data_IF_248617822101
#
_entry.id   IF_248617822101
#
_cell.length_a   1.000
_cell.length_b   1.000
_cell.length_c   1.000
_cell.angle_alpha   90.00
_cell.angle_beta   90.00
_cell.angle_gamma   90.00
#
_symmetry.space_group_name_H-M   'P 1'
#
loop_
_entity.id
_entity.type
_entity.pdbx_description
1 polymer ?
#
# COMPACT_ATOMS: atom_id res chain seq x y z
N UNK A 1 -40.77 -24.72 -9.87
CA UNK A 1 -39.95 -25.78 -10.76
C UNK A 1 -39.92 -25.07 -11.71
N UNK A 2 -38.64 -24.57 -11.86
CA UNK A 2 -38.70 -24.15 -13.84
C UNK A 2 -38.66 -25.28 -14.65
N UNK A 3 -39.07 -26.05 -15.23
CA UNK A 3 -38.68 -26.98 -16.34
C UNK A 3 -37.91 -26.55 -17.35
N UNK A 4 -36.90 -27.61 -17.25
CA UNK A 4 -35.95 -27.45 -18.18
C UNK A 4 -36.49 -27.01 -19.53
N UNK A 5 -35.91 -25.87 -20.78
CA UNK A 5 -36.55 -26.04 -21.44
C UNK A 5 -35.96 -26.52 -23.02
N UNK A 6 -35.31 -27.49 -22.71
CA UNK A 6 -34.96 -29.06 -23.59
C UNK A 6 -35.99 -30.02 -22.95
N UNK A 7 -36.87 -29.93 -22.08
CA UNK A 7 -37.54 -30.95 -21.59
C UNK A 7 -39.11 -30.32 -21.71
N UNK A 8 -39.11 -29.45 -21.94
CA UNK A 8 -40.42 -28.70 -22.61
C UNK A 8 -40.36 -28.73 -24.08
N UNK A 9 -38.97 -29.10 -24.79
CA UNK A 9 -39.19 -29.50 -26.37
C UNK A 9 -39.26 -30.87 -26.37
N UNK A 10 -39.14 -31.66 -25.42
CA UNK A 10 -39.19 -33.11 -25.41
C UNK A 10 -40.34 -33.00 -25.32
N UNK A 11 -41.33 -32.94 -24.72
CA UNK A 11 -42.88 -33.36 -24.23
C UNK A 11 -43.45 -32.42 -25.47
N UNK A 12 -43.31 -31.36 -26.08
CA UNK A 12 -43.74 -31.60 -27.34
C UNK A 12 -43.65 -31.87 -28.36
N UNK A 13 -42.60 -32.65 -28.43
CA UNK A 13 -42.26 -33.49 -29.76
C UNK A 13 -42.70 -34.46 -30.01
N UNK A 14 -43.44 -35.48 -27.89
CA UNK A 14 -43.90 -36.51 -28.31
C UNK A 14 -45.36 -36.15 -28.15
N UNK A 15 -46.07 -35.06 -27.93
CA UNK A 15 -47.70 -34.79 -28.34
C UNK A 15 -47.37 -34.78 -29.99
N UNK A 16 -46.55 -34.10 -30.65
CA UNK A 16 -46.61 -34.01 -31.84
C UNK A 16 -46.41 -35.55 -32.77
N UNK A 17 -45.55 -36.60 -32.60
CA UNK A 17 -45.49 -37.70 -32.65
C UNK A 17 -46.28 -39.13 -32.07
N UNK A 18 -47.46 -38.78 -31.24
CA UNK A 18 -48.29 -39.50 -30.94
C UNK A 18 -47.45 -40.80 -30.10
N UNK A 19 -46.27 -40.52 -29.39
CA UNK A 19 -45.23 -41.89 -29.24
C UNK A 19 -45.21 -41.01 -27.67
N UNK A 20 -45.86 -42.68 -26.40
CA UNK A 20 -44.77 -42.24 -25.34
C UNK A 20 -43.98 -42.13 -24.32
N UNK A 21 -43.81 -42.01 -23.49
CA UNK A 21 -42.79 -41.06 -23.14
C UNK A 21 -41.48 -41.89 -23.37
N UNK A 22 -41.07 -43.00 -23.68
CA UNK A 22 -39.89 -43.90 -23.54
C UNK A 22 -39.14 -43.71 -24.57
N UNK A 23 -39.01 -42.56 -25.92
CA UNK A 23 -38.44 -42.25 -26.85
C UNK A 23 -37.29 -41.12 -26.59
N UNK A 24 -36.12 -41.79 -26.69
CA UNK A 24 -35.60 -40.80 -26.03
C UNK A 24 -34.88 -40.14 -27.99
N UNK A 25 -34.62 -38.70 -27.72
CA UNK A 25 -34.51 -37.82 -28.39
C UNK A 25 -32.67 -37.51 -28.10
N UNK A 26 -31.94 -37.29 -29.81
CA UNK A 26 -31.34 -36.86 -29.84
C UNK A 26 -30.98 -35.18 -29.82
N UNK A 27 -29.66 -34.74 -29.07
CA UNK A 27 -29.81 -33.05 -29.27
C UNK A 27 -30.08 -32.61 -29.49
N UNK A 28 -29.42 -32.53 -31.09
CA UNK A 28 -30.23 -32.41 -32.26
C UNK A 28 -31.47 -31.92 -32.55
N UNK A 29 -32.61 -33.45 -32.22
CA UNK A 29 -34.15 -33.01 -32.44
C UNK A 29 -34.70 -32.35 -31.91
N UNK A 30 -33.80 -31.99 -30.21
CA UNK A 30 -34.42 -31.45 -28.95
C UNK A 30 -34.28 -30.12 -29.64
N UNK A 31 -33.26 -29.72 -30.01
CA UNK A 31 -32.91 -28.46 -30.75
C UNK A 31 -33.89 -27.52 -31.56
N UNK A 32 -34.13 -29.16 -32.39
CA UNK A 32 -35.05 -28.69 -33.77
C UNK A 32 -36.68 -28.34 -32.59
N UNK A 33 -37.25 -29.04 -32.21
CA UNK A 33 -38.29 -29.05 -31.54
C UNK A 33 -38.72 -28.30 -30.87
N UNK A 34 -36.99 -27.20 -30.71
CA UNK A 34 -37.64 -25.87 -29.74
C UNK A 34 -38.84 -24.68 -30.59
N UNK A 35 -38.99 -25.26 -32.43
CA UNK A 35 -39.55 -24.47 -33.20
C UNK A 35 -40.97 -24.59 -32.83
N UNK A 36 -41.46 -25.83 -31.61
CA UNK A 36 -43.05 -26.01 -31.28
C UNK A 36 -43.20 -25.66 -29.81
N UNK A 37 -41.96 -24.85 -29.50
CA UNK A 37 -41.92 -24.23 -28.03
C UNK A 37 -42.34 -22.87 -28.17
N UNK A 38 -43.47 -22.27 -27.59
CA UNK A 38 -43.69 -20.67 -27.54
C UNK A 38 -42.58 -20.29 -26.83
N UNK A 39 -41.90 -18.50 -27.38
CA UNK A 39 -41.69 -17.76 -26.38
C UNK A 39 -41.59 -17.72 -25.03
N UNK A 40 -40.82 -17.54 -23.91
CA UNK A 40 -41.35 -17.58 -22.82
C UNK A 40 -41.81 -15.97 -22.41
N UNK A 41 -42.80 -15.69 -21.42
CA UNK A 41 -43.56 -14.57 -21.25
C UNK A 41 -42.80 -12.67 -21.17
N UNK A 42 -41.65 -13.18 -21.52
CA UNK A 42 -40.63 -12.05 -21.95
C UNK A 42 -39.61 -11.72 -22.72
N UNK A 43 -39.54 -12.89 -23.65
CA UNK A 43 -39.18 -12.80 -24.70
C UNK A 43 -39.72 -12.12 -25.60
N UNK A 44 -39.28 -11.03 -26.61
CA UNK A 44 -39.68 -10.73 -27.81
C UNK A 44 -39.57 -11.66 -28.80
N UNK A 45 -40.12 -12.11 -29.71
CA UNK A 45 -40.29 -13.04 -31.22
C UNK A 45 -38.86 -13.01 -31.66
N UNK A 46 -38.42 -11.55 -31.63
CA UNK A 46 -36.76 -12.14 -32.68
C UNK A 46 -35.51 -12.34 -31.43
N UNK A 47 -36.11 -11.97 -30.06
CA UNK A 47 -34.70 -12.14 -29.11
C UNK A 47 -34.97 -14.43 -29.37
N UNK A 48 -36.17 -14.15 -29.47
CA UNK A 48 -36.62 -15.87 -29.22
C UNK A 48 -35.98 -16.85 -30.24
N UNK A 49 -36.34 -16.23 -31.65
CA UNK A 49 -35.81 -16.74 -32.64
C UNK A 49 -33.95 -16.74 -32.59
N UNK A 50 -33.79 -15.74 -32.17
CA UNK A 50 -32.18 -15.43 -32.29
C UNK A 50 -31.36 -16.61 -31.31
N UNK A 51 -32.32 -16.61 -29.99
CA UNK A 51 -32.17 -17.58 -29.03
C UNK A 51 -31.67 -18.82 -29.27
N UNK A 52 -32.64 -19.42 -30.06
CA UNK A 52 -32.73 -20.57 -31.09
C UNK A 52 -31.57 -20.78 -31.97
N UNK A 53 -31.34 -20.37 -32.78
CA UNK A 53 -29.96 -20.06 -33.58
C UNK A 53 -28.63 -19.82 -32.86
N UNK A 54 -28.47 -19.51 -31.92
CA UNK A 54 -27.79 -19.04 -30.88
C UNK A 54 -27.27 -20.64 -30.78
N UNK A 55 -28.61 -21.33 -29.92
CA UNK A 55 -28.27 -23.14 -29.39
C UNK A 55 -28.07 -24.14 -30.90
N UNK A 56 -28.44 -23.71 -31.71
CA UNK A 56 -28.14 -24.50 -32.59
C UNK A 56 -26.59 -24.10 -33.61
N UNK A 57 -25.98 -23.02 -33.31
CA UNK A 57 -24.87 -22.58 -34.10
C UNK A 57 -23.55 -23.83 -33.43
N UNK A 58 -22.80 -24.11 -34.18
CA UNK A 58 -21.88 -25.30 -34.25
C UNK A 58 -21.10 -25.07 -33.03
N UNK A 59 -20.44 -23.65 -32.55
CA UNK A 59 -20.15 -23.03 -31.56
C UNK A 59 -20.58 -23.27 -30.07
N UNK A 60 -22.02 -23.23 -30.06
CA UNK A 60 -22.70 -23.42 -28.92
C UNK A 60 -22.35 -24.45 -28.83
N UNK A 61 -22.54 -25.75 -29.66
CA UNK A 61 -22.50 -27.00 -29.68
C UNK A 61 -21.36 -27.80 -28.98
N UNK A 62 -20.61 -27.42 -29.52
CA UNK A 62 -19.24 -27.71 -28.86
C UNK A 62 -18.78 -27.53 -27.66
N UNK A 63 -18.90 -26.07 -27.10
CA UNK A 63 -19.09 -25.73 -25.62
C UNK A 63 -19.91 -26.65 -24.72
N UNK A 64 -21.10 -27.06 -24.96
CA UNK A 64 -22.26 -27.62 -24.20
C UNK A 64 -21.49 -29.26 -24.33
N UNK A 65 -21.17 -29.84 -25.45
CA UNK A 65 -20.23 -31.48 -25.36
C UNK A 65 -19.55 -31.13 -24.59
N UNK A 66 -18.28 -29.91 -24.31
CA UNK A 66 -16.88 -30.14 -23.58
C UNK A 66 -17.59 -29.63 -22.00
N UNK A 67 -18.90 -29.41 -21.59
CA UNK A 67 -19.30 -29.09 -20.47
C UNK A 67 -19.79 -30.22 -19.95
N UNK A 68 -20.81 -31.04 -20.96
CA UNK A 68 -21.14 -32.65 -20.34
C UNK A 68 -19.79 -33.61 -20.18
N UNK A 69 -18.66 -33.81 -21.03
CA UNK A 69 -17.61 -34.82 -20.44
C UNK A 69 -16.95 -33.60 -19.48
N UNK A 70 -16.53 -32.38 -19.38
CA UNK A 70 -15.85 -32.19 -17.93
C UNK A 70 -16.65 -32.71 -16.88
N UNK A 71 -18.18 -32.31 -16.80
CA UNK A 71 -19.11 -32.88 -15.44
C UNK A 71 -18.66 -34.76 -15.69
N UNK A 72 -18.93 -35.14 -16.40
CA UNK A 72 -18.72 -36.24 -16.40
C UNK A 72 -17.61 -37.08 -15.86
N UNK A 73 -16.15 -36.25 -16.62
CA UNK A 73 -15.24 -36.51 -15.98
C UNK A 73 -14.76 -35.88 -14.41
N UNK A 74 -16.13 -35.46 -14.02
CA UNK A 74 -16.08 -34.92 -12.58
C UNK A 74 -16.12 -36.16 -11.81
N UNK A 75 -15.17 -36.70 -11.18
CA UNK A 75 -15.28 -38.02 -10.07
C UNK A 75 -15.52 -37.06 -8.74
N UNK A 76 -15.39 -36.10 -8.72
CA UNK A 76 -15.43 -35.47 -6.74
C UNK A 76 -17.19 -34.50 -7.26
N UNK A 77 -18.04 -35.04 -6.79
CA UNK A 77 -19.33 -34.02 -6.25
C UNK A 77 -19.13 -33.71 -4.94
N UNK A 78 -18.68 -32.05 -5.21
CA UNK A 78 -18.45 -31.58 -4.29
C UNK A 78 -19.33 -31.18 -2.91
N UNK A 79 -19.62 -31.98 -2.06
CA UNK A 79 -20.58 -32.49 -1.05
C UNK A 79 -20.33 -31.73 -0.15
N UNK A 80 -19.24 -31.01 0.76
CA UNK A 80 -18.72 -30.39 1.18
C UNK A 80 -19.66 -28.73 0.75
N UNK A 81 -20.82 -28.64 1.51
CA UNK A 81 -21.20 -27.13 1.58
C UNK A 81 -20.58 -25.93 1.75
N UNK A 82 -21.24 -24.88 1.84
CA UNK A 82 -20.64 -23.64 1.07
C UNK A 82 -19.75 -23.03 2.20
N UNK A 83 -18.82 -23.73 3.20
CA UNK A 83 -17.89 -23.16 4.14
C UNK A 83 -17.09 -22.57 3.30
N UNK A 84 -16.92 -21.66 3.48
CA UNK A 84 -15.86 -21.02 3.20
C UNK A 84 -14.16 -21.16 3.73
N UNK A 85 -13.08 -20.78 3.27
CA UNK A 85 -11.92 -21.12 3.98
C UNK A 85 -12.30 -20.05 5.06
N UNK A 86 -11.65 -19.28 5.15
CA UNK A 86 -12.15 -18.17 6.18
C UNK A 86 -12.52 -18.45 7.39
N UNK A 87 -13.81 -18.99 7.29
CA UNK A 87 -14.90 -19.74 8.28
C UNK A 87 -14.60 -20.84 9.04
N UNK A 88 -13.58 -21.96 8.35
CA UNK A 88 -12.95 -22.58 8.87
C UNK A 88 -11.78 -22.39 9.99
N UNK A 89 -11.09 -21.59 8.97
CA UNK A 89 -10.14 -21.12 9.83
C UNK A 89 -10.44 -20.24 11.28
N UNK A 90 -11.71 -19.83 11.10
CA UNK A 90 -12.18 -18.79 12.27
C UNK A 90 -12.24 -19.92 13.33
N UNK A 91 -13.38 -20.85 12.37
CA UNK A 91 -13.12 -22.18 13.87
C UNK A 91 -12.10 -22.77 14.28
N UNK A 92 -11.27 -22.89 13.50
CA UNK A 92 -9.86 -23.68 14.10
C UNK A 92 -8.99 -22.40 15.21
N UNK A 93 -9.44 -21.26 14.92
CA UNK A 93 -8.65 -20.61 15.44
C UNK A 93 -9.45 -20.60 17.22
N UNK A 94 -10.98 -20.49 17.49
CA UNK A 94 -12.13 -20.67 18.46
C UNK A 94 -10.99 -21.69 18.97
N UNK A 95 -11.00 -22.86 18.24
CA UNK A 95 -10.89 -24.21 19.35
C UNK A 95 -9.55 -24.76 19.64
N UNK A 96 -8.19 -23.49 18.85
CA UNK A 96 -7.20 -24.20 18.95
C UNK A 96 -5.87 -23.12 19.61
N UNK A 97 -6.60 -21.83 19.27
CA UNK A 97 -6.08 -20.57 20.17
C UNK A 97 -4.87 -20.14 19.23
N UNK A 98 -4.71 -20.49 18.03
CA UNK A 98 -3.68 -20.16 17.43
C UNK A 98 -3.83 -20.09 15.79
N UNK A 99 -3.20 -19.33 14.90
CA UNK A 99 -3.71 -19.72 13.54
C UNK A 99 -3.33 -21.28 13.10
N UNK A 100 -4.04 -21.86 12.13
CA UNK A 100 -3.75 -22.73 11.30
C UNK A 100 -2.58 -22.85 10.43
N UNK A 101 -1.37 -23.66 10.53
CA UNK A 101 -0.13 -24.19 9.53
C UNK A 101 -0.97 -24.63 7.93
N UNK A 102 0.19 -24.44 6.85
CA UNK A 102 -0.43 -23.86 5.76
C UNK A 102 -0.85 -26.13 5.14
N UNK A 103 -0.43 -26.92 6.48
CA UNK A 103 -0.77 -28.21 5.94
C UNK A 103 -2.11 -28.39 6.91
N UNK A 104 -2.09 -27.80 7.63
CA UNK A 104 -3.76 -28.12 9.03
C UNK A 104 -4.71 -26.95 7.57
N UNK A 105 -4.49 -26.21 7.19
CA UNK A 105 -5.03 -25.95 6.15
C UNK A 105 -5.53 -26.80 4.79
N UNK A 106 -5.08 -27.04 4.33
CA UNK A 106 -4.54 -28.14 3.39
C UNK A 106 -5.53 -29.24 3.81
N UNK A 107 -5.71 -30.17 5.23
CA UNK A 107 -6.26 -31.04 5.66
C UNK A 107 -7.80 -30.36 5.73
N UNK A 108 -7.78 -29.12 6.41
CA UNK A 108 -9.58 -28.75 6.88
C UNK A 108 -10.31 -28.59 4.85
N UNK A 109 -9.18 -28.64 4.11
CA UNK A 109 -9.75 -28.41 2.57
C UNK A 109 -10.30 -29.64 2.26
N UNK A 110 -9.31 -30.48 2.37
CA UNK A 110 -9.05 -31.85 1.52
C UNK A 110 -9.76 -33.42 2.39
N UNK A 111 -9.98 -33.00 3.45
CA UNK A 111 -10.37 -34.28 4.24
C UNK A 111 -12.16 -34.57 4.51
N UNK A 112 -12.70 -35.05 4.35
CA UNK A 112 -14.47 -35.01 4.15
C UNK A 112 -14.68 -35.15 5.85
N UNK A 113 -16.53 -35.02 5.97
CA UNK A 113 -16.71 -34.76 7.24
C UNK A 113 -16.70 -35.98 8.03
N UNK A 114 -16.51 -37.69 7.35
CA UNK A 114 -16.02 -38.77 7.56
C UNK A 114 -14.45 -39.28 7.82
N UNK A 115 -13.74 -37.86 8.16
CA UNK A 115 -11.91 -38.14 8.01
C UNK A 115 -11.54 -38.77 7.14
N UNK A 116 -11.56 -39.31 5.78
CA UNK A 116 -11.01 -40.12 4.82
C UNK A 116 -10.86 -38.49 3.95
N UNK A 117 -9.41 -38.71 2.95
CA UNK A 117 -9.13 -37.67 2.17
C UNK A 117 -10.18 -37.55 0.59
N UNK A 118 -10.68 -36.42 0.23
CA UNK A 118 -11.72 -36.35 -1.21
C UNK A 118 -11.23 -37.09 -2.36
N UNK A 119 -9.79 -37.21 -2.26
CA UNK A 119 -9.00 -37.95 -3.44
C UNK A 119 -7.70 -38.60 -2.94
N UNK A 120 -7.38 -39.79 -3.46
CA UNK A 120 -6.02 -40.43 -3.35
C UNK A 120 -4.34 -39.20 -3.41
N UNK A 121 -4.30 -38.43 -4.36
CA UNK A 121 -3.35 -37.51 -4.80
C UNK A 121 -3.72 -36.53 -3.53
N UNK A 122 -4.64 -36.22 -2.79
CA UNK A 122 -4.80 -35.61 -2.12
C UNK A 122 -3.99 -36.21 -0.52
N UNK A 123 -4.51 -37.30 -0.29
CA UNK A 123 -3.79 -38.14 1.04
C UNK A 123 -2.29 -38.14 0.62
N UNK A 124 -1.99 -38.65 -0.67
CA UNK A 124 -0.49 -38.54 -0.89
C UNK A 124 0.10 -37.44 -0.61
N UNK A 125 -0.15 -35.83 -0.99
CA UNK A 125 0.52 -35.01 -0.49
C UNK A 125 0.95 -34.52 0.66
N UNK A 126 -1.06 -34.83 1.51
CA UNK A 126 -0.80 -34.74 3.05
C UNK A 126 0.20 -35.55 3.50
N UNK A 127 -0.10 -36.63 3.53
CA UNK A 127 1.17 -37.72 3.95
C UNK A 127 2.98 -37.20 3.44
N UNK A 128 2.70 -36.93 2.54
CA UNK A 128 4.44 -36.42 2.26
C UNK A 128 4.67 -35.13 2.98
N UNK A 129 3.83 -34.27 3.28
CA UNK A 129 4.12 -32.99 3.71
C UNK A 129 4.19 -32.77 5.03
N UNK A 130 3.27 -34.02 6.10
CA UNK A 130 3.62 -34.23 7.37
C UNK A 130 4.65 -34.86 6.95
N UNK A 131 5.61 -35.50 6.49
CA UNK A 131 6.46 -36.31 6.69
C UNK A 131 7.91 -35.24 6.44
N UNK A 132 7.74 -34.73 5.45
CA UNK A 132 9.19 -33.49 4.83
C UNK A 132 8.94 -32.36 6.57
N UNK A 133 7.59 -32.21 7.14
CA UNK A 133 7.54 -31.01 7.93
C UNK A 133 8.55 -31.81 9.04
N UNK A 134 7.85 -32.81 9.52
CA UNK A 134 8.73 -33.56 10.76
C UNK A 134 9.95 -33.19 10.61
N UNK A 135 10.24 -33.70 9.50
CA UNK A 135 12.39 -34.02 8.85
C UNK A 135 12.74 -32.49 9.34
N UNK A 136 12.11 -31.78 8.54
CA UNK A 136 12.45 -30.03 8.96
C UNK A 136 12.60 -29.58 10.67
N UNK A 137 11.52 -30.34 11.56
CA UNK A 137 11.50 -29.64 12.89
C UNK A 137 12.71 -30.14 13.35
N UNK A 138 12.95 -31.43 13.07
CA UNK A 138 13.99 -32.50 13.75
C UNK A 138 15.41 -31.45 13.20
N UNK A 139 15.31 -31.19 11.84
CA UNK A 139 16.57 -30.12 11.65
C UNK A 139 17.06 -28.95 12.36
N UNK A 140 16.33 -28.52 12.92
CA UNK A 140 15.96 -27.13 13.13
C UNK A 140 16.43 -26.95 14.98
N UNK A 141 15.72 -28.61 15.85
CA UNK A 141 16.74 -29.09 16.76
C UNK A 141 15.25 -29.25 17.74
N UNK A 142 15.63 -30.09 18.33
CA UNK A 142 14.57 -30.47 19.52
C UNK A 142 14.54 -29.40 20.70
N UNK A 143 14.20 -28.04 20.30
CA UNK A 143 13.33 -28.12 21.55
C UNK A 143 11.87 -27.70 21.69
N UNK A 144 11.27 -28.27 22.80
CA UNK A 144 9.87 -29.15 22.90
C UNK A 144 8.86 -28.04 22.36
N UNK A 145 9.49 -26.60 22.37
CA UNK A 145 8.76 -25.60 21.78
C UNK A 145 9.15 -24.76 20.79
N UNK A 146 9.18 -25.33 19.53
CA UNK A 146 9.54 -24.24 18.25
C UNK A 146 8.54 -23.40 18.48
N UNK A 147 8.87 -21.98 18.29
CA UNK A 147 8.74 -20.91 17.86
C UNK A 147 7.43 -20.65 16.88
N UNK A 148 6.15 -19.93 17.10
CA UNK A 148 5.10 -20.81 16.59
C UNK A 148 5.81 -19.99 14.79
N UNK A 149 6.21 -18.92 14.75
CA UNK A 149 6.31 -18.25 13.58
C UNK A 149 7.12 -19.04 12.69
N UNK A 150 8.40 -19.79 13.32
CA UNK A 150 9.19 -20.60 12.36
C UNK A 150 8.51 -22.19 12.17
N UNK A 151 7.39 -22.67 12.97
CA UNK A 151 6.41 -23.26 12.65
C UNK A 151 5.41 -23.41 11.34
N UNK A 152 5.05 -22.03 11.14
CA UNK A 152 4.35 -21.38 10.12
C UNK A 152 5.22 -21.39 8.55
N UNK A 153 6.97 -21.03 8.73
CA UNK A 153 7.78 -20.98 8.02
C UNK A 153 7.73 -22.75 7.21
N UNK A 154 8.13 -23.24 8.33
CA UNK A 154 8.73 -24.65 7.82
C UNK A 154 7.35 -25.07 7.13
N UNK A 155 6.11 -25.55 7.27
CA UNK A 155 4.86 -25.71 6.89
C UNK A 155 4.76 -24.75 5.52
N UNK A 156 4.82 -23.56 5.30
CA UNK A 156 4.72 -22.96 4.14
C UNK A 156 5.97 -23.32 2.69
N UNK A 157 6.55 -23.52 3.52
CA UNK A 157 8.35 -24.03 2.84
C UNK A 157 7.91 -25.63 2.18
N UNK A 158 7.49 -26.54 2.90
CA UNK A 158 7.19 -28.08 2.84
C UNK A 158 6.08 -27.55 1.45
N UNK A 159 5.00 -26.82 2.12
CA UNK A 159 3.58 -26.94 0.74
C UNK A 159 4.24 -26.22 -0.44
N UNK A 160 5.02 -25.51 -0.34
CA UNK A 160 5.68 -24.90 -1.78
C UNK A 160 6.54 -25.26 -2.68
N UNK A 161 7.39 -26.02 -1.92
CA UNK A 161 7.90 -27.67 -2.43
C UNK A 161 7.15 -28.57 -2.98
N UNK A 162 6.44 -28.98 -2.64
CA UNK A 162 5.42 -30.25 -3.09
C UNK A 162 4.21 -28.98 -3.96
N UNK A 163 3.40 -28.21 -3.78
CA UNK A 163 2.97 -27.89 -5.13
C UNK A 163 3.31 -26.46 -5.25
N UNK A 164 4.45 -25.86 -6.17
CA UNK A 164 4.88 -24.61 -6.48
C UNK A 164 3.95 -24.24 -6.83
N UNK A 165 3.58 -22.72 -6.81
CA UNK A 165 3.14 -21.86 -7.24
C UNK A 165 3.48 -21.17 -8.59
N UNK A 166 2.11 -22.31 -9.40
CA UNK A 166 2.80 -22.28 -11.11
C UNK A 166 1.76 -20.96 -11.35
N UNK A 167 2.24 -20.38 -12.04
CA UNK A 167 1.80 -19.02 -12.76
C UNK A 167 0.73 -19.26 -13.25
N UNK A 168 -0.53 -18.55 -13.22
CA UNK A 168 -2.09 -18.34 -13.49
C UNK A 168 -3.09 -19.32 -12.83
N UNK A 169 -2.33 -20.11 -11.29
CA UNK A 169 -2.82 -21.18 -11.07
C UNK A 169 -3.43 -20.68 -9.81
N UNK A 170 -4.66 -20.40 -9.13
CA UNK A 170 -5.34 -19.76 -8.11
C UNK A 170 -5.13 -21.09 -6.68
N UNK A 171 -3.79 -20.85 -6.49
CA UNK A 171 -3.64 -21.50 -5.14
C UNK A 171 -4.69 -21.06 -3.82
N UNK A 172 -5.53 -22.71 -3.98
CA UNK A 172 -6.68 -22.52 -3.26
C UNK A 172 -6.07 -22.67 -1.49
N UNK A 173 -5.21 -21.86 -1.28
CA UNK A 173 -5.35 -21.56 0.32
C UNK A 173 -5.44 -20.73 0.62
N UNK A 174 -6.70 -19.65 -0.37
CA UNK A 174 -6.90 -18.13 0.28
C UNK A 174 -5.88 -17.24 0.71
N UNK A 175 -4.77 -17.94 0.09
CA UNK A 175 -3.38 -16.56 0.21
C UNK A 175 -3.42 -15.86 -0.91
N UNK A 176 -4.37 -14.83 -1.34
CA UNK A 176 -4.27 -13.81 -1.94
C UNK A 176 -4.52 -13.82 -3.78
N UNK A 177 -4.70 -12.72 -4.00
CA UNK A 177 -4.72 -12.38 -5.72
C UNK A 177 -3.50 -12.84 -5.66
N UNK A 178 -3.66 -13.73 -7.03
CA UNK A 178 -2.86 -14.51 -8.33
C UNK A 178 -2.00 -12.76 -8.62
N UNK A 179 -0.35 -13.06 -8.56
CA UNK A 179 0.63 -12.14 -8.63
C UNK A 179 0.41 -10.73 -9.56
N UNK A 180 -0.67 -10.86 -10.25
CA UNK A 180 -1.45 -9.66 -11.00
C UNK A 180 -1.49 -8.54 -10.60
N UNK A 181 -2.38 -8.75 -9.01
CA UNK A 181 -3.25 -7.22 -8.68
C UNK A 181 -3.55 -7.05 -7.94
N UNK A 182 -2.94 -6.31 -6.88
CA UNK A 182 -3.10 -5.37 -5.72
C UNK A 182 -2.65 -4.58 -4.12
N UNK A 183 -2.41 -6.14 -4.05
CA UNK A 183 -1.76 -6.31 -2.57
C UNK A 183 -1.01 -5.83 -2.00
N UNK A 184 0.22 -5.96 -2.79
CA UNK A 184 1.44 -5.94 -2.37
C UNK A 184 1.88 -4.22 -2.93
N UNK A 185 1.30 -3.87 -3.95
CA UNK A 185 1.16 -2.83 -4.38
C UNK A 185 0.63 -1.31 -3.47
N UNK A 186 -0.63 -1.77 -3.23
CA UNK A 186 -1.29 -0.73 -2.14
C UNK A 186 -0.73 -0.78 -0.60
N UNK A 187 -0.36 -1.96 -0.21
CA UNK A 187 0.79 -1.86 1.24
C UNK A 187 1.90 -1.12 0.80
N UNK A 188 2.43 -1.11 0.43
CA UNK A 188 3.95 -0.76 -0.33
C UNK A 188 3.31 0.97 -0.74
N UNK A 189 2.22 0.87 -1.17
CA UNK A 189 2.10 2.73 -1.34
C UNK A 189 2.37 3.34 -0.20
N UNK A 190 1.07 2.72 0.40
CA UNK A 190 0.32 2.96 1.91
C UNK A 190 2.25 3.09 3.11
N UNK A 191 3.15 2.34 2.38
CA UNK A 191 4.43 2.43 3.22
C UNK A 191 5.35 3.54 2.64
N UNK A 192 5.82 3.31 1.89
CA UNK A 192 6.31 4.66 0.90
C UNK A 192 5.42 6.17 1.49
N UNK A 193 4.51 6.51 1.26
CA UNK A 193 3.44 7.23 1.85
C UNK A 193 3.47 7.74 2.98
N UNK A 194 3.73 6.91 4.01
CA UNK A 194 3.97 6.40 5.29
C UNK A 194 5.33 7.08 5.92
N UNK A 195 6.46 6.94 5.16
CA UNK A 195 7.79 7.15 5.14
C UNK A 195 8.45 8.26 4.68
N UNK A 196 7.17 9.30 3.61
CA UNK A 196 7.34 10.02 2.91
C UNK A 196 6.78 11.06 3.39
N UNK A 197 6.49 11.50 4.46
CA UNK A 197 5.52 11.83 5.26
C UNK A 197 6.00 11.88 6.56
N UNK A 198 7.17 10.90 6.90
CA UNK A 198 7.90 11.02 8.62
C UNK A 198 9.06 11.33 7.52
N UNK A 199 9.45 11.57 6.55
CA UNK A 199 11.11 12.13 6.30
C UNK A 199 10.72 13.60 5.97
N UNK A 200 9.36 14.04 6.17
CA UNK A 200 8.68 15.72 5.70
C UNK A 200 8.65 15.70 6.85
N UNK A 201 8.36 15.70 8.00
CA UNK A 201 8.07 15.90 9.30
C UNK A 201 9.37 15.98 10.22
N UNK A 202 10.63 15.01 9.64
CA UNK A 202 11.68 15.37 10.28
C UNK A 202 12.81 16.43 9.66
N UNK A 203 12.07 16.43 8.07
CA UNK A 203 12.91 17.79 7.27
C UNK A 203 12.21 19.36 7.95
N UNK A 204 11.17 18.89 8.52
CA UNK A 204 10.15 20.30 9.01
C UNK A 204 11.00 21.00 10.51
N UNK A 205 11.14 19.83 11.06
CA UNK A 205 11.53 19.33 12.64
C UNK A 205 12.91 20.22 12.69
N UNK A 206 13.44 19.73 11.96
CA UNK A 206 14.91 20.01 11.56
C UNK A 206 15.01 21.57 11.34
N UNK A 207 14.53 21.93 10.33
CA UNK A 207 13.96 23.54 9.55
C UNK A 207 13.94 24.25 11.01
N UNK A 208 13.14 23.76 11.75
CA UNK A 208 12.50 24.62 12.75
C UNK A 208 13.69 24.24 13.76
N UNK A 209 14.01 23.39 14.51
CA UNK A 209 15.64 23.55 15.76
C UNK A 209 16.10 24.65 15.18
N UNK A 210 16.75 24.62 13.93
CA UNK A 210 17.89 25.20 13.15
C UNK A 210 17.40 26.99 13.17
N UNK A 211 16.52 27.28 12.65
CA UNK A 211 15.62 28.64 13.01
C UNK A 211 15.94 28.63 14.40
N UNK A 212 15.48 28.00 15.50
CA UNK A 212 15.49 28.36 16.95
C UNK A 212 16.59 28.82 17.04
N UNK A 213 18.02 27.91 17.01
CA UNK A 213 19.03 28.05 17.48
C UNK A 213 19.58 29.47 16.54
N UNK A 214 19.34 29.83 15.08
CA UNK A 214 19.50 31.29 14.70
C UNK A 214 18.81 32.38 15.85
N UNK A 215 17.86 31.93 15.90
CA UNK A 215 16.96 32.98 16.66
C UNK A 215 17.96 33.48 18.02
N UNK A 216 18.14 32.53 18.99
CA UNK A 216 18.73 32.13 20.01
C UNK A 216 20.34 32.90 19.95
N UNK A 217 21.19 32.95 18.51
CA UNK A 217 22.39 33.53 18.38
C UNK A 217 22.14 34.80 18.26
N UNK A 218 21.05 35.20 17.65
CA UNK A 218 21.01 36.98 17.63
C UNK A 218 20.41 37.31 19.25
N UNK A 219 19.58 36.46 19.96
CA UNK A 219 18.97 36.72 21.10
C UNK A 219 20.38 37.20 21.95
N UNK A 220 21.67 36.25 21.65
CA UNK A 220 23.09 36.56 22.85
C UNK A 220 23.49 38.06 22.20
N UNK A 221 23.81 38.06 20.59
CA UNK A 221 24.44 39.39 19.84
C UNK A 221 23.83 40.68 20.30
N UNK A 222 21.94 40.56 20.83
CA UNK A 222 21.91 41.94 20.92
C UNK A 222 21.67 42.10 22.30
N UNK A 223 21.88 40.98 23.35
CA UNK A 223 22.31 41.19 25.12
C UNK A 223 23.92 41.81 24.76
N UNK A 224 25.06 41.92 24.12
CA UNK A 224 26.10 41.81 24.08
C UNK A 224 26.16 43.08 23.63
N UNK A 225 25.31 43.54 22.59
CA UNK A 225 24.94 44.66 21.90
C UNK A 225 24.47 46.00 23.10
N UNK A 226 23.73 45.32 24.24
CA UNK A 226 22.79 46.09 25.21
C UNK A 226 24.29 46.40 26.22
N UNK A 227 24.91 45.27 26.66
CA UNK A 227 26.23 45.83 27.62
C UNK A 227 26.94 46.89 27.06
N UNK A 228 27.08 46.74 25.75
CA UNK A 228 28.53 47.41 25.22
C UNK A 228 27.83 48.95 25.09
N UNK A 229 26.30 49.06 24.96
CA UNK A 229 25.53 50.49 24.57
C UNK A 229 26.00 51.10 25.89
N UNK A 230 25.65 50.06 27.01
CA UNK A 230 25.41 50.25 28.71
C UNK A 230 27.26 50.87 28.85
N UNK A 231 28.00 50.32 28.76
CA UNK A 231 29.23 50.50 29.12
C UNK A 231 29.55 51.98 27.85
N UNK A 232 28.97 52.22 27.18
CA UNK A 232 29.32 54.11 26.42
C UNK A 232 28.51 55.20 26.70
N UNK A 233 27.19 54.68 27.31
CA UNK A 233 26.54 55.30 27.97
C UNK A 233 27.38 55.76 29.57
N UNK A 234 27.90 54.87 30.22
CA UNK A 234 28.81 55.33 30.94
C UNK A 234 30.15 55.79 30.74
N UNK A 235 30.75 55.54 29.81
CA UNK A 235 32.08 56.22 29.48
C UNK A 235 31.51 57.87 28.90
N UNK A 236 30.06 58.14 28.32
CA UNK A 236 30.17 59.11 27.82
C UNK A 236 29.52 60.69 29.45
N UNK A 237 29.20 59.61 30.36
CA UNK A 237 28.38 60.35 31.97
C UNK A 237 29.96 60.89 32.54
N UNK A 238 31.48 60.32 31.88
CA UNK A 238 32.37 60.95 32.48
C UNK A 238 33.46 61.58 31.82
N UNK A 239 33.18 61.48 30.56
CA UNK A 239 33.88 61.77 29.38
C UNK A 239 33.33 63.69 29.39
N UNK A 240 32.22 63.89 29.47
CA UNK A 240 31.53 64.83 29.27
C UNK A 240 31.83 66.11 29.77
N UNK A 241 31.52 65.56 31.56
CA UNK A 241 31.62 66.24 32.74
C UNK A 241 33.32 67.15 32.55
N UNK A 242 34.19 66.21 32.36
CA UNK A 242 35.87 66.60 32.69
C UNK A 242 36.46 67.40 31.00
N UNK A 243 35.54 67.11 29.90
CA UNK A 243 35.74 67.83 28.86
C UNK A 243 35.32 69.37 28.81
N UNK A 244 34.33 69.50 29.46
CA UNK A 244 34.02 71.09 29.37
C UNK A 244 34.93 71.61 30.80
N UNK A 245 35.04 71.19 31.76
CA UNK A 245 36.01 71.74 32.66
C UNK A 245 37.53 72.00 32.53
N UNK A 246 38.21 71.27 31.38
CA UNK A 246 39.69 71.71 30.99
C UNK A 246 40.07 71.85 29.79
N UNK A 247 39.89 72.33 28.80
CA UNK A 247 40.00 72.59 27.38
C UNK A 247 40.32 73.97 26.39
N UNK A 248 40.32 75.07 27.39
CA UNK A 248 40.34 76.41 26.74
C UNK A 248 41.90 76.83 27.05
N UNK A 249 42.27 76.62 25.34
CA UNK A 249 43.18 77.52 24.87
C UNK A 249 43.62 77.23 23.46
N UNK A 250 43.06 77.71 22.52
CA UNK A 250 44.19 77.77 21.15
C UNK A 250 43.84 76.52 20.28
N UNK A 251 42.97 76.39 19.69
CA UNK A 251 43.10 75.26 18.23
C UNK A 251 41.83 75.91 17.70
N UNK A 252 42.08 76.65 16.23
CA UNK A 252 40.88 76.90 15.81
C UNK A 252 40.98 76.26 14.37
N UNK A 253 41.93 74.94 14.47
CA UNK A 253 41.95 73.86 13.34
C UNK A 253 41.15 72.93 13.66
N UNK A 254 40.67 72.55 14.92
CA UNK A 254 40.36 70.99 15.61
C UNK A 254 38.58 70.91 16.20
N UNK A 255 37.85 71.76 15.91
CA UNK A 255 36.72 71.39 16.21
C UNK A 255 36.06 71.09 14.87
N UNK A 256 36.44 71.55 13.62
CA UNK A 256 35.55 70.45 12.73
C UNK A 256 36.03 69.43 12.51
N UNK A 257 37.34 69.25 13.25
CA UNK A 257 38.35 68.29 12.53
C UNK A 257 37.98 67.06 13.69
N UNK A 258 37.20 67.16 14.85
CA UNK A 258 37.19 66.43 16.00
C UNK A 258 35.53 65.67 15.73
N UNK A 259 34.97 67.57 15.14
CA UNK A 259 33.09 66.70 14.94
C UNK A 259 33.36 65.35 13.63
N UNK A 260 34.09 65.87 12.64
CA UNK A 260 34.25 64.65 11.58
C UNK A 260 35.07 63.56 12.13
N UNK A 261 35.38 63.40 12.96
CA UNK A 261 37.12 62.55 13.13
C UNK A 261 35.33 61.34 14.36
N UNK A 262 34.57 62.24 15.33
CA UNK A 262 33.84 61.49 16.22
C UNK A 262 32.44 60.89 15.19
N UNK A 263 32.18 61.61 14.10
CA UNK A 263 30.79 61.25 13.59
C UNK A 263 31.65 59.98 12.43
N UNK A 264 32.71 60.26 11.80
CA UNK A 264 33.57 59.19 10.82
C UNK A 264 33.95 57.53 12.12
N UNK A 265 33.91 58.10 13.43
CA UNK A 265 34.58 56.85 14.15
C UNK A 265 32.83 56.61 14.54
N UNK A 266 31.78 56.89 14.69
CA UNK A 266 30.52 56.43 14.77
C UNK A 266 30.09 55.69 14.27
N UNK A 267 30.36 56.28 12.76
CA UNK A 267 30.18 55.66 11.31
C UNK A 267 29.94 54.34 10.84
N UNK A 268 31.62 54.84 11.56
CA UNK A 268 32.46 53.16 10.97
C UNK A 268 32.42 51.87 12.18
N UNK A 269 31.69 52.45 13.47
CA UNK A 269 31.25 51.23 14.52
C UNK A 269 29.98 50.84 14.09
N UNK A 270 29.28 51.69 13.22
CA UNK A 270 27.70 51.32 12.90
C UNK A 270 27.81 50.29 12.08
N UNK A 271 28.65 50.92 10.61
CA UNK A 271 28.60 50.07 9.59
C UNK A 271 29.27 48.58 9.88
N UNK A 272 30.11 48.33 10.66
CA UNK A 272 30.60 46.89 11.74
C UNK A 272 29.80 46.53 11.83
N UNK A 273 28.44 46.85 12.33
CA UNK A 273 27.17 46.49 13.47
C UNK A 273 26.30 46.14 12.20
N UNK A 274 26.47 46.30 10.91
CA UNK A 274 25.58 46.08 9.54
C UNK A 274 24.78 46.75 9.64
N UNK A 275 24.44 47.85 10.21
CA UNK A 275 23.11 49.01 10.28
C UNK A 275 23.87 50.05 8.75
N UNK A 276 23.89 49.86 7.26
CA UNK A 276 24.57 50.90 6.44
C UNK A 276 23.65 52.12 6.48
N UNK A 277 24.04 53.21 7.07
CA UNK A 277 23.16 54.58 7.17
C UNK A 277 24.28 54.63 5.72
N UNK A 278 23.41 55.37 4.65
CA UNK A 278 23.48 55.97 3.61
C UNK A 278 23.46 57.71 3.78
N UNK A 279 24.55 58.18 4.26
CA UNK A 279 24.42 59.59 4.41
C UNK A 279 25.15 60.35 3.39
N UNK A 280 25.04 60.94 2.56
CA UNK A 280 25.96 61.73 1.43
C UNK A 280 26.49 63.08 2.36
N UNK A 281 27.71 62.92 2.39
CA UNK A 281 28.19 64.04 2.94
C UNK A 281 29.09 64.64 1.92
N UNK A 282 28.66 65.74 0.97
CA UNK A 282 29.31 66.15 -0.20
C UNK A 282 30.52 67.25 0.61
N UNK A 283 31.70 66.86 0.62
CA UNK A 283 32.66 68.06 0.81
C UNK A 283 33.87 68.34 -0.24
N UNK A 284 33.67 68.82 -0.72
CA UNK A 284 34.52 69.65 -1.73
C UNK A 284 35.90 69.36 -1.22
N UNK A 285 36.99 69.14 -1.62
CA UNK A 285 38.25 69.37 -1.03
C UNK A 285 39.48 69.50 -2.57
N UNK A 286 39.77 70.19 -3.18
CA UNK A 286 40.22 70.44 -4.38
C UNK A 286 41.95 71.22 -3.43
N UNK A 287 42.58 70.89 -3.18
CA UNK A 287 44.12 71.61 -2.87
C UNK A 287 45.26 70.79 -3.53
N UNK A 288 46.18 70.82 -4.51
CA UNK A 288 46.53 71.87 -4.81
C UNK A 288 48.33 71.25 -5.43
N UNK A 289 48.75 72.18 -6.48
CA UNK A 289 50.33 71.60 -7.16
C UNK A 289 50.16 70.47 -7.95
N UNK A 290 50.78 70.58 -9.46
CA UNK A 290 51.58 71.67 -9.92
C UNK A 290 52.91 70.82 -10.27
N UNK A 291 52.65 70.32 -11.11
CA UNK A 291 54.05 70.06 -12.31
C UNK A 291 53.99 69.35 -13.51
#
# INVERSE_FOLDING_TARGET
>A
MKKSLLALAAKRLHEANNVDEDVQYTDDELLQALDLVEAPQYFVDHQWESYKDYLRAPKTKKYSANGKKARGSQVHIHTSGAVSIPQKKDEFIVENKREPDDIEVFDMMHVTKKGSYVDDRSRVVASKAKADFANKLLEVGNSEHVDPEKRLEIAREVMQELRPNKKGRPCGHGVGVTKSQVTKFSYELRRMRRQSVSSENRFLLNKVVAQSKEIEKQSRQMKTMEENMNNFIGQLKTVLPAFFATGTSNAQGLGLHFIIYVFCRVGAALHNLGLSFRLAVHINCKMVLGS
#
